data_IF_386846921132
#
_entry.id   IF_386846921132
#
_cell.length_a   1.000
_cell.length_b   1.000
_cell.length_c   1.000
_cell.angle_alpha   90.00
_cell.angle_beta   90.00
_cell.angle_gamma   90.00
#
_symmetry.space_group_name_H-M   'P 1'
#
loop_
_entity.id
_entity.type
_entity.pdbx_description
1 polymer ?
#
# COMPACT_ATOMS: atom_id res chain seq x y z
N UNK A 1 18.70 8.23 7.21
CA UNK A 1 18.06 7.49 8.26
C UNK A 1 16.44 7.93 8.23
N UNK A 2 16.29 9.24 9.07
CA UNK A 2 14.78 9.78 9.67
C UNK A 2 13.93 9.39 7.73
N UNK A 3 14.41 9.81 6.93
CA UNK A 3 13.73 9.29 5.23
C UNK A 3 13.38 7.70 5.47
N UNK A 4 14.42 7.28 5.75
CA UNK A 4 13.95 5.43 5.27
C UNK A 4 13.16 5.26 6.82
N UNK A 5 13.15 5.56 7.14
CA UNK A 5 11.85 4.93 8.86
C UNK A 5 10.49 5.73 7.92
N UNK A 6 10.50 6.83 8.03
CA UNK A 6 9.33 7.42 7.48
C UNK A 6 8.44 6.77 6.50
N UNK A 7 9.28 6.01 5.20
CA UNK A 7 9.11 5.28 4.21
C UNK A 7 8.86 3.87 4.78
N UNK A 8 9.67 2.98 6.10
CA UNK A 8 9.09 1.86 6.18
C UNK A 8 7.89 2.07 7.01
N UNK A 9 7.81 3.07 7.72
CA UNK A 9 6.22 3.20 9.21
C UNK A 9 5.13 2.96 8.01
N UNK A 10 5.35 3.73 6.91
CA UNK A 10 4.44 4.12 6.15
C UNK A 10 3.49 3.14 5.47
N UNK A 11 4.75 2.39 4.94
CA UNK A 11 4.26 1.30 3.86
C UNK A 11 3.52 0.11 5.00
N UNK A 12 4.11 0.03 6.19
CA UNK A 12 3.70 -0.93 7.16
C UNK A 12 2.49 -0.46 7.38
N UNK A 13 1.82 0.41 7.52
CA UNK A 13 0.90 1.07 8.13
C UNK A 13 -0.22 1.25 6.57
N UNK A 14 0.00 1.39 5.56
CA UNK A 14 -0.97 0.98 4.36
C UNK A 14 -1.00 -0.73 4.30
N UNK A 15 0.14 -1.96 4.72
CA UNK A 15 -0.13 -2.92 4.68
C UNK A 15 -0.91 -3.77 5.79
N UNK A 16 -1.04 -3.02 7.13
CA UNK A 16 -1.85 -3.46 8.12
C UNK A 16 -3.53 -2.64 7.56
N UNK A 17 -3.57 -1.89 6.90
CA UNK A 17 -4.48 -1.13 6.53
C UNK A 17 -5.62 -2.39 5.32
N UNK A 18 -4.24 -2.36 4.50
CA UNK A 18 -5.02 -3.96 3.71
C UNK A 18 -5.11 -5.17 3.95
N UNK A 19 -4.39 -5.27 4.90
CA UNK A 19 -4.80 -7.04 5.47
C UNK A 19 -6.43 -7.20 6.22
N UNK A 20 -6.66 -5.74 7.31
CA UNK A 20 -7.70 -5.45 7.86
C UNK A 20 -8.90 -5.40 6.54
N UNK A 21 -9.16 -4.85 5.42
CA UNK A 21 -10.22 -4.34 4.63
C UNK A 21 -10.30 -5.80 3.63
N UNK A 22 -8.95 -6.89 3.55
CA UNK A 22 -9.04 -7.81 2.53
C UNK A 22 -9.41 -9.05 3.83
N UNK A 23 -9.13 -9.06 4.89
CA UNK A 23 -9.75 -9.89 6.29
C UNK A 23 -11.21 -9.89 5.66
N UNK A 24 -11.83 -8.45 5.86
CA UNK A 24 -13.40 -8.09 6.44
C UNK A 24 -13.95 -8.45 4.60
N UNK A 25 -13.07 -8.21 3.83
CA UNK A 25 -13.80 -8.69 1.92
C UNK A 25 -14.16 -10.33 2.13
N UNK A 26 -13.18 -11.01 2.87
CA UNK A 26 -12.90 -12.33 2.82
C UNK A 26 -14.05 -13.08 3.72
N UNK A 27 -14.33 -12.53 5.05
CA UNK A 27 -14.91 -12.98 6.11
C UNK A 27 -16.21 -12.48 6.38
N UNK A 28 -16.48 -11.19 5.47
CA UNK A 28 -17.94 -10.51 5.98
C UNK A 28 -18.24 -10.33 4.68
N UNK A 29 -17.76 -9.33 3.21
CA UNK A 29 -18.53 -8.48 2.51
C UNK A 29 -19.19 -10.01 1.12
N UNK A 30 -18.13 -10.98 0.77
CA UNK A 30 -18.37 -11.66 0.01
C UNK A 30 -19.17 -12.52 0.47
N UNK A 31 -18.95 -13.62 1.46
CA UNK A 31 -20.21 -14.33 2.05
C UNK A 31 -21.55 -13.77 2.22
N UNK A 32 -21.88 -12.04 2.45
CA UNK A 32 -22.82 -11.42 2.88
C UNK A 32 -23.62 -11.02 1.45
N UNK A 33 -22.70 -11.07 0.49
CA UNK A 33 -23.46 -11.02 -1.16
C UNK A 33 -23.95 -12.41 -1.47
N UNK A 34 -23.04 -12.87 -1.53
CA UNK A 34 -23.50 -14.68 -1.87
C UNK A 34 -24.62 -15.31 -0.85
N UNK A 35 -24.95 -14.86 0.00
CA UNK A 35 -25.86 -14.78 0.32
C UNK A 35 -27.28 -14.65 0.26
N UNK A 36 -27.39 -13.13 -0.03
CA UNK A 36 -27.89 -12.39 -0.55
C UNK A 36 -28.32 -12.67 -2.06
N UNK A 37 -27.22 -13.17 -3.04
CA UNK A 37 -28.29 -14.02 -4.33
C UNK A 37 -28.39 -15.58 -3.93
N UNK A 38 -27.82 -15.93 -2.82
CA UNK A 38 -28.51 -17.22 -2.71
C UNK A 38 -30.25 -17.15 -2.37
N UNK A 39 -30.14 -15.79 -1.82
CA UNK A 39 -31.94 -15.85 -1.30
C UNK A 39 -32.51 -15.13 -2.34
N UNK A 40 -31.79 -14.29 -3.38
CA UNK A 40 -32.43 -13.98 -4.50
C UNK A 40 -33.06 -15.68 -5.59
N UNK A 41 -32.13 -15.99 -5.76
CA UNK A 41 -32.11 -17.27 -6.51
C UNK A 41 -33.70 -18.35 -5.74
N UNK A 42 -33.51 -18.38 -4.85
CA UNK A 42 -34.46 -19.17 -3.42
C UNK A 42 -35.81 -18.46 -3.88
N UNK A 43 -35.67 -17.35 -4.01
CA UNK A 43 -37.17 -15.99 -4.19
C UNK A 43 -37.78 -16.46 -5.20
N UNK A 44 -36.77 -16.65 -6.80
CA UNK A 44 -36.98 -16.80 -8.06
C UNK A 44 -37.97 -18.18 -8.43
N UNK A 45 -37.15 -18.84 -7.73
CA UNK A 45 -37.46 -20.24 -7.73
C UNK A 45 -38.97 -20.63 -7.18
N UNK A 46 -39.30 -20.21 -5.96
CA UNK A 46 -40.48 -20.31 -5.38
C UNK A 46 -41.98 -19.47 -6.07
N UNK A 47 -40.95 -18.21 -6.77
CA UNK A 47 -42.39 -17.92 -7.52
C UNK A 47 -42.72 -18.59 -8.70
N UNK A 48 -41.51 -19.26 -9.15
CA UNK A 48 -41.81 -20.21 -10.57
C UNK A 48 -43.26 -21.56 -9.79
N UNK A 49 -42.63 -21.62 -8.97
CA UNK A 49 -43.61 -22.51 -7.95
C UNK A 49 -44.84 -22.29 -7.50
N UNK A 50 -45.09 -21.23 -7.02
CA UNK A 50 -46.26 -20.21 -6.93
C UNK A 50 -47.45 -20.58 -8.31
N UNK A 51 -46.51 -20.04 -9.12
CA UNK A 51 -46.85 -19.87 -10.62
C UNK A 51 -47.76 -21.09 -11.23
N UNK A 52 -46.93 -22.51 -11.14
CA UNK A 52 -47.19 -23.42 -11.60
C UNK A 52 -48.52 -23.58 -11.06
N UNK A 53 -48.34 -23.91 -9.44
CA UNK A 53 -49.72 -24.09 -8.14
C UNK A 53 -50.66 -23.55 -8.60
N UNK A 54 -50.56 -21.90 -8.91
CA UNK A 54 -52.38 -21.03 -8.98
C UNK A 54 -52.37 -21.80 -10.87
N UNK A 55 -51.89 -22.16 -11.69
CA UNK A 55 -52.22 -22.17 -13.20
C UNK A 55 -52.56 -23.74 -13.07
N UNK A 56 -52.32 -24.52 -12.70
CA UNK A 56 -52.17 -25.80 -12.81
C UNK A 56 -53.55 -26.17 -11.96
N UNK A 57 -54.55 -27.01 -13.04
CA UNK A 57 -55.76 -27.61 -12.47
C UNK A 57 -55.60 -29.54 -11.64
N UNK A 58 -53.89 -29.81 -12.04
CA UNK A 58 -53.81 -30.70 -11.66
C UNK A 58 -53.11 -30.74 -9.82
N UNK A 59 -54.23 -31.52 -9.45
CA UNK A 59 -54.57 -31.62 -7.68
C UNK A 59 -52.67 -32.11 -6.97
N UNK A 60 -52.38 -33.10 -8.09
CA UNK A 60 -50.61 -33.79 -7.41
C UNK A 60 -50.11 -32.57 -7.68
N UNK A 61 -49.61 -31.57 -8.25
CA UNK A 61 -48.84 -30.32 -8.25
C UNK A 61 -48.39 -29.71 -6.93
N UNK A 62 -50.18 -28.70 -6.52
CA UNK A 62 -50.22 -28.54 -5.16
C UNK A 62 -49.17 -29.57 -3.96
N UNK A 63 -49.86 -31.26 -4.31
CA UNK A 63 -48.78 -31.80 -2.94
C UNK A 63 -47.65 -32.00 -3.51
N UNK A 64 -47.17 -31.90 -4.59
CA UNK A 64 -45.61 -31.69 -4.33
C UNK A 64 -44.84 -30.57 -4.59
N UNK A 65 -45.23 -29.62 -5.34
CA UNK A 65 -44.81 -28.50 -4.78
C UNK A 65 -44.86 -27.68 -3.44
N UNK A 66 -45.91 -27.48 -2.92
CA UNK A 66 -46.48 -26.95 -1.34
C UNK A 66 -45.22 -27.61 -0.44
N UNK A 67 -44.55 -28.65 -0.18
CA UNK A 67 -43.56 -28.52 0.38
C UNK A 67 -41.98 -28.17 0.30
N UNK A 68 -41.98 -28.04 -1.54
CA UNK A 68 -40.85 -27.48 -1.64
C UNK A 68 -40.68 -25.77 -1.64
N UNK A 69 -41.65 -25.04 -1.64
CA UNK A 69 -41.74 -23.75 -0.91
C UNK A 69 -42.11 -23.56 0.26
N UNK A 70 -42.07 -24.55 1.16
CA UNK A 70 -41.81 -24.44 2.24
C UNK A 70 -40.07 -24.59 2.79
N UNK A 71 -39.43 -25.65 2.21
CA UNK A 71 -38.21 -25.63 2.54
C UNK A 71 -37.34 -24.72 2.01
N UNK A 72 -37.78 -23.95 0.55
CA UNK A 72 -37.01 -22.76 0.43
C UNK A 72 -37.37 -21.09 1.33
N UNK A 73 -38.73 -21.45 1.70
CA UNK A 73 -39.09 -20.45 2.87
C UNK A 73 -38.32 -20.51 3.64
N UNK A 74 -38.16 -21.50 3.99
CA UNK A 74 -37.28 -22.25 5.75
C UNK A 74 -35.77 -21.64 5.46
N UNK A 75 -35.34 -22.12 4.09
CA UNK A 75 -33.66 -21.47 4.00
C UNK A 75 -33.31 -20.37 3.51
N UNK A 76 -34.72 -19.79 2.83
CA UNK A 76 -34.37 -17.81 3.09
C UNK A 76 -34.31 -17.38 4.69
N UNK A 77 -35.05 -17.75 5.69
CA UNK A 77 -34.93 -17.55 7.03
C UNK A 77 -33.83 -17.52 7.62
N UNK A 78 -33.45 -18.73 7.16
CA UNK A 78 -31.95 -19.44 7.48
C UNK A 78 -30.63 -18.08 7.25
N UNK A 79 -31.15 -18.29 5.71
CA UNK A 79 -30.23 -17.08 4.75
C UNK A 79 -29.93 -15.64 5.76
N UNK A 80 -31.32 -15.41 6.02
CA UNK A 80 -31.04 -13.91 7.09
C UNK A 80 -30.37 -13.78 8.38
N UNK A 81 -30.69 -15.10 9.27
CA UNK A 81 -30.33 -15.55 10.12
C UNK A 81 -28.74 -15.00 10.20
N UNK A 82 -28.26 -15.86 9.16
CA UNK A 82 -26.67 -15.76 8.93
C UNK A 82 -26.13 -14.49 8.88
N UNK A 83 -26.83 -13.95 7.93
CA UNK A 83 -26.50 -12.18 7.63
C UNK A 83 -26.84 -11.36 8.56
N UNK A 84 -27.32 -11.39 9.74
CA UNK A 84 -27.76 -10.92 10.69
C UNK A 84 -26.35 -11.04 11.61
N UNK A 85 -25.79 -12.58 11.98
CA UNK A 85 -24.60 -12.64 12.62
C UNK A 85 -23.21 -12.10 12.00
N UNK A 86 -23.05 -12.39 10.87
CA UNK A 86 -22.22 -12.17 9.71
C UNK A 86 -21.88 -10.52 9.78
N UNK A 87 -22.74 -9.83 9.10
CA UNK A 87 -22.94 -8.31 9.24
C UNK A 87 -24.14 -7.68 9.98
N UNK A 88 -23.21 -6.85 11.66
CA UNK A 88 -24.22 -6.33 12.17
C UNK A 88 -24.18 -4.60 11.37
N UNK A 89 -23.67 -4.30 10.71
CA UNK A 89 -23.65 -2.78 9.71
C UNK A 89 -25.56 -2.25 9.77
N UNK A 90 -25.50 -1.18 10.26
CA UNK A 90 -26.77 -0.65 10.55
C UNK A 90 -27.23 -0.07 8.97
N UNK A 91 -26.60 -0.29 7.84
CA UNK A 91 -27.46 -0.07 6.99
C UNK A 91 -27.86 -1.22 5.83
N UNK A 92 -26.71 -2.19 6.70
CA UNK A 92 -26.88 -3.64 5.93
C UNK A 92 -28.29 -4.63 7.08
N UNK A 93 -28.27 -4.41 8.16
CA UNK A 93 -29.72 -4.60 8.80
C UNK A 93 -30.97 -3.67 8.17
N UNK A 94 -30.91 -2.31 7.64
CA UNK A 94 -32.07 -1.54 7.11
C UNK A 94 -32.09 -2.65 5.95
N UNK A 95 -31.07 -3.07 5.21
CA UNK A 95 -31.97 -3.87 3.55
C UNK A 95 -32.49 -4.81 4.14
N UNK A 96 -32.15 -6.25 5.13
CA UNK A 96 -33.00 -6.86 5.65
C UNK A 96 -34.26 -7.03 6.23
N UNK A 97 -34.60 -5.04 7.00
CA UNK A 97 -35.77 -4.80 7.13
C UNK A 97 -36.68 -4.85 6.31
N UNK A 98 -36.39 -3.98 5.57
CA UNK A 98 -36.88 -3.61 3.81
C UNK A 98 -37.56 -5.12 3.49
N UNK A 99 -36.78 -6.23 2.84
CA UNK A 99 -36.61 -6.92 2.45
C UNK A 99 -38.10 -7.78 3.15
N UNK A 100 -37.80 -7.77 4.51
CA UNK A 100 -38.74 -8.78 5.11
C UNK A 100 -40.11 -8.20 5.51
N UNK A 101 -40.16 -6.77 5.11
CA UNK A 101 -41.25 -6.20 5.12
C UNK A 101 -42.14 -6.28 3.98
N UNK A 102 -41.56 -6.50 3.04
CA UNK A 102 -42.30 -6.78 1.53
C UNK A 102 -42.38 -8.48 1.41
N UNK A 103 -41.47 -8.73 1.87
CA UNK A 103 -41.37 -10.64 2.13
C UNK A 103 -42.96 -10.94 2.91
N UNK A 104 -43.15 -10.22 3.76
CA UNK A 104 -44.42 -10.33 4.90
C UNK A 104 -45.48 -10.49 4.33
N UNK A 105 -45.45 -9.57 3.49
CA UNK A 105 -46.85 -8.60 2.29
C UNK A 105 -46.64 -10.15 1.27
N UNK A 106 -45.88 -10.57 0.78
CA UNK A 106 -45.86 -11.31 -0.31
C UNK A 106 -46.37 -12.64 0.20
N UNK A 107 -45.62 -12.47 1.26
CA UNK A 107 -45.79 -14.47 2.19
C UNK A 107 -47.07 -14.63 2.27
N UNK A 108 -48.30 -13.50 2.65
CA UNK A 108 -49.79 -13.48 2.86
C UNK A 108 -50.13 -13.80 2.20
N UNK A 109 -50.07 -13.18 0.63
CA UNK A 109 -50.75 -12.76 -0.56
C UNK A 109 -50.61 -15.10 -1.21
N UNK A 110 -49.48 -14.90 -1.21
CA UNK A 110 -48.94 -16.23 -1.32
C UNK A 110 -50.04 -17.45 -0.43
N UNK A 111 -50.01 -17.10 1.06
CA UNK A 111 -50.77 -18.34 1.62
C UNK A 111 -51.98 -18.19 0.87
N UNK A 112 -53.24 -17.23 0.47
CA UNK A 112 -54.09 -16.65 0.19
C UNK A 112 -54.33 -17.79 -0.88
N UNK A 113 -53.56 -17.35 -2.32
CA UNK A 113 -53.61 -18.18 -3.32
C UNK A 113 -53.65 -19.80 -3.17
N UNK A 114 -52.70 -20.34 -2.24
CA UNK A 114 -52.67 -21.60 -1.72
C UNK A 114 -54.01 -22.33 -1.13
N UNK A 115 -54.13 -21.22 -0.10
CA UNK A 115 -55.59 -21.76 0.58
C UNK A 115 -56.87 -21.76 -0.57
N UNK A 116 -56.61 -21.09 -1.47
CA UNK A 116 -57.91 -21.17 -2.42
C UNK A 116 -57.26 -22.19 -3.29
N UNK A 117 -56.51 -22.79 -3.80
CA UNK A 117 -55.96 -23.80 -3.95
C UNK A 117 -56.46 -25.69 -3.75
N UNK A 118 -56.32 -25.26 -2.35
CA UNK A 118 -56.51 -26.45 -1.49
C UNK A 118 -58.14 -26.72 -1.16
N UNK A 119 -58.50 -25.46 -1.39
CA UNK A 119 -60.31 -25.57 -1.45
C UNK A 119 -60.94 -25.94 -2.31
N UNK A 120 -59.77 -26.18 -3.28
CA UNK A 120 -60.52 -26.51 -5.09
C UNK A 120 -61.10 -25.28 -5.70
N UNK A 121 -60.74 -23.99 -4.62
CA UNK A 121 -61.80 -22.80 -5.98
C UNK A 121 -60.73 -22.29 -6.60
N UNK A 122 -60.63 -22.78 -7.90
CA UNK A 122 -59.48 -22.36 -8.90
C UNK A 122 -59.62 -20.65 -9.72
N UNK A 123 -61.09 -20.48 -9.91
CA UNK A 123 -61.02 -18.82 -10.31
C UNK A 123 -60.71 -17.60 -9.41
N UNK A 124 -61.24 -18.17 -7.87
CA UNK A 124 -60.57 -17.48 -6.45
C UNK A 124 -59.22 -17.52 -6.61
N UNK A 125 -58.79 -18.73 -6.87
CA UNK A 125 -57.16 -18.76 -6.34
C UNK A 125 -56.28 -18.17 -7.67
N UNK A 126 -56.54 -17.95 -8.91
CA UNK A 126 -55.86 -17.07 -9.85
C UNK A 126 -56.65 -16.00 -9.38
N UNK A 127 -57.69 -15.48 -8.90
CA UNK A 127 -57.71 -13.81 -8.68
C UNK A 127 -56.20 -13.37 -7.76
N UNK A 128 -56.98 -13.79 -6.69
CA UNK A 128 -55.80 -13.93 -5.50
C UNK A 128 -54.43 -13.82 -6.22
N UNK A 129 -54.19 -14.77 -6.91
CA UNK A 129 -52.32 -15.12 -7.60
C UNK A 129 -52.31 -13.49 -8.27
N UNK A 130 -53.19 -12.98 -9.57
CA UNK A 130 -52.74 -12.32 -10.56
C UNK A 130 -53.02 -10.79 -9.55
N UNK A 131 -54.40 -10.86 -8.52
CA UNK A 131 -54.45 -9.40 -8.13
C UNK A 131 -53.54 -8.96 -6.96
N UNK A 132 -52.75 -10.03 -6.09
CA UNK A 132 -52.52 -10.08 -4.78
C UNK A 132 -51.11 -10.35 -4.58
N UNK A 133 -50.69 -11.82 -5.23
CA UNK A 133 -49.37 -12.70 -5.23
C UNK A 133 -48.26 -12.03 -6.06
N UNK A 134 -48.98 -12.07 -7.44
CA UNK A 134 -47.71 -11.29 -8.45
C UNK A 134 -47.25 -9.57 -8.03
N UNK A 135 -48.22 -8.72 -7.78
CA UNK A 135 -47.91 -7.34 -7.76
C UNK A 135 -46.98 -7.41 -5.97
N UNK A 136 -47.40 -8.19 -4.82
CA UNK A 136 -46.43 -8.10 -3.72
C UNK A 136 -45.34 -9.32 -3.92
N UNK A 137 -45.14 -9.99 -4.97
CA UNK A 137 -43.69 -10.70 -5.66
C UNK A 137 -42.89 -10.27 -5.57
N UNK A 138 -43.25 -8.82 -7.14
CA UNK A 138 -42.76 -7.89 -7.52
C UNK A 138 -42.01 -7.24 -6.95
N UNK A 139 -42.89 -6.27 -5.46
CA UNK A 139 -42.52 -5.37 -4.73
C UNK A 139 -40.83 -5.76 -3.87
N UNK A 140 -41.47 -7.70 -3.67
CA UNK A 140 -40.84 -7.99 -2.93
C UNK A 140 -38.87 -8.23 -3.33
N UNK A 141 -39.09 -9.03 -5.04
CA UNK A 141 -37.92 -9.03 -5.41
C UNK A 141 -36.87 -8.43 -5.58
N UNK A 142 -37.74 -6.80 -6.40
CA UNK A 142 -37.00 -5.64 -6.26
C UNK A 142 -36.36 -5.12 -4.80
N UNK A 143 -36.80 -5.85 -3.54
CA UNK A 143 -36.54 -5.03 -2.47
C UNK A 143 -35.02 -6.11 -2.39
N UNK A 144 -34.90 -7.35 -2.64
CA UNK A 144 -34.23 -8.53 -3.04
C UNK A 144 -33.19 -8.10 -3.74
N UNK A 145 -33.55 -7.45 -4.99
CA UNK A 145 -32.49 -7.16 -5.67
C UNK A 145 -31.32 -5.88 -5.69
N UNK A 146 -32.54 -4.66 -4.75
CA UNK A 146 -31.77 -3.88 -4.36
C UNK A 146 -30.77 -3.82 -3.19
N UNK A 147 -30.95 -5.04 -2.25
CA UNK A 147 -29.65 -5.36 -1.53
C UNK A 147 -29.00 -6.41 -1.98
N UNK A 148 -29.35 -6.98 -2.72
CA UNK A 148 -27.64 -7.51 -4.01
C UNK A 148 -26.66 -6.45 -4.56
N UNK A 149 -27.60 -5.11 -4.52
CA UNK A 149 -27.39 -3.97 -5.74
C UNK A 149 -26.05 -3.43 -4.10
N UNK A 150 -26.66 -3.37 -3.18
CA UNK A 150 -26.35 -2.81 -2.40
C UNK A 150 -24.68 -3.59 -1.60
N UNK A 151 -24.87 -4.91 -1.43
CA UNK A 151 -23.58 -5.93 -0.95
C UNK A 151 -22.88 -5.56 -2.16
N UNK A 152 -23.28 -6.25 -3.50
CA UNK A 152 -22.22 -6.41 -4.80
C UNK A 152 -21.43 -4.35 -4.93
N UNK A 153 -22.41 -3.68 -5.14
CA UNK A 153 -21.88 -2.53 -4.76
C UNK A 153 -20.84 -2.18 -4.00
N UNK A 154 -20.82 -2.32 -2.03
CA UNK A 154 -20.03 -2.32 -1.60
C UNK A 154 -18.64 -3.64 -1.72
N UNK A 155 -18.59 -4.84 -2.36
CA UNK A 155 -17.24 -5.59 -2.90
C UNK A 155 -16.63 -4.59 -3.99
N UNK A 156 -17.73 -4.19 -4.68
CA UNK A 156 -17.02 -3.66 -5.48
C UNK A 156 -15.92 -2.31 -5.52
N UNK A 157 -16.54 -1.42 -4.17
CA UNK A 157 -15.89 -0.24 -3.71
C UNK A 157 -14.82 -0.10 -2.91
N UNK A 158 -14.94 -1.74 -1.94
CA UNK A 158 -13.41 -2.25 -1.53
C UNK A 158 -12.60 -2.35 -2.43
N UNK A 159 -13.05 -3.22 -2.92
CA UNK A 159 -12.02 -3.83 -4.13
C UNK A 159 -11.11 -2.51 -5.27
N UNK A 160 -11.84 -2.01 -5.31
CA UNK A 160 -11.69 -0.53 -5.91
C UNK A 160 -10.40 0.11 -5.03
N UNK A 161 -11.18 0.69 -4.02
CA UNK A 161 -10.28 1.51 -2.77
C UNK A 161 -8.87 0.46 -2.35
N UNK A 162 -8.78 -0.74 -2.58
CA UNK A 162 -7.47 -1.64 -2.24
C UNK A 162 -6.70 -1.94 -3.54
N UNK A 163 -7.10 -1.50 -4.64
CA UNK A 163 -5.99 -1.32 -6.02
C UNK A 163 -5.93 0.02 -5.80
N UNK A 164 -6.10 0.87 -5.59
CA UNK A 164 -5.63 2.31 -5.36
C UNK A 164 -4.77 2.82 -4.65
N UNK A 165 -4.89 2.25 -2.99
CA UNK A 165 -4.10 1.95 -1.72
C UNK A 165 -2.89 1.33 -2.04
N UNK A 166 -3.01 0.10 -2.72
CA UNK A 166 -2.23 -0.71 -3.19
C UNK A 166 -0.91 0.26 -4.27
N UNK A 167 -1.63 1.12 -5.65
CA UNK A 167 -0.80 1.90 -6.38
C UNK A 167 0.16 2.75 -5.91
N UNK A 168 -0.86 3.42 -4.84
CA UNK A 168 -0.33 4.45 -4.19
C UNK A 168 0.58 4.02 -3.35
N UNK A 169 0.60 3.29 -2.15
CA UNK A 169 1.90 2.53 -1.43
C UNK A 169 3.12 1.95 -2.27
N UNK A 170 3.25 1.36 -3.43
CA UNK A 170 3.63 0.99 -4.55
C UNK A 170 4.79 2.42 -4.81
N UNK A 171 3.85 3.47 -5.47
CA UNK A 171 4.45 4.72 -5.96
C UNK A 171 5.22 5.47 -4.44
N UNK A 172 4.48 5.78 -3.37
CA UNK A 172 5.31 6.00 -2.41
C UNK A 172 6.74 5.14 -2.15
N UNK A 173 6.81 3.52 -2.00
CA UNK A 173 7.84 2.58 -1.50
C UNK A 173 8.96 2.89 -2.97
N UNK A 174 8.83 2.69 -4.35
CA UNK A 174 9.64 2.78 -5.37
C UNK A 174 9.69 4.60 -5.18
N UNK A 175 9.53 5.45 -5.39
CA UNK A 175 9.85 6.95 -5.40
C UNK A 175 10.60 7.17 -4.06
N UNK A 176 10.13 6.75 -3.24
CA UNK A 176 10.72 6.83 -1.71
C UNK A 176 11.94 6.30 -1.60
N UNK A 177 12.32 5.17 -2.25
CA UNK A 177 13.57 3.78 -2.20
C UNK A 177 14.30 4.95 -3.20
N UNK A 178 14.42 5.90 -4.83
CA UNK A 178 14.79 6.13 -5.47
C UNK A 178 15.27 7.20 -5.21
N UNK A 179 14.73 8.13 -4.62
CA UNK A 179 15.15 9.04 -3.60
C UNK A 179 16.64 9.22 -2.81
N UNK A 180 16.03 7.97 -2.12
CA UNK A 180 16.77 7.62 -0.72
C UNK A 180 17.99 7.04 -1.54
N UNK A 181 17.95 6.57 -2.40
CA UNK A 181 19.39 6.27 -3.40
C UNK A 181 20.23 7.43 -3.64
N UNK A 182 19.51 8.35 -4.59
CA UNK A 182 19.98 9.56 -4.80
C UNK A 182 20.66 10.26 -3.83
N UNK A 183 20.03 10.62 -3.11
CA UNK A 183 20.58 11.41 -1.67
C UNK A 183 22.11 10.37 -1.33
N UNK A 184 21.83 9.34 -1.15
CA UNK A 184 22.91 8.27 -0.85
C UNK A 184 24.14 8.86 -1.38
N UNK A 185 24.15 8.43 -2.95
CA UNK A 185 24.70 8.94 -4.04
C UNK A 185 25.54 10.46 -3.54
N UNK A 186 24.67 11.10 -3.68
CA UNK A 186 24.63 12.21 -3.23
C UNK A 186 26.05 12.99 -2.23
N UNK A 187 25.63 12.34 -0.85
CA UNK A 187 26.20 12.20 0.29
C UNK A 187 27.11 11.84 -0.05
N UNK A 188 27.90 9.98 -0.35
CA UNK A 188 28.86 9.99 -1.31
C UNK A 188 29.84 10.85 -2.10
N UNK A 189 29.50 11.10 -3.00
CA UNK A 189 30.19 12.10 -3.73
C UNK A 189 30.50 13.37 -3.12
N UNK A 190 29.88 13.72 -2.71
CA UNK A 190 30.41 15.42 -0.81
C UNK A 190 31.75 14.68 -0.34
N UNK A 191 31.23 13.81 0.36
CA UNK A 191 32.33 12.99 1.75
C UNK A 191 33.50 12.83 0.45
N UNK A 192 33.59 12.32 -0.93
CA UNK A 192 34.89 12.07 -1.37
C UNK A 192 35.55 13.21 -2.19
N UNK A 193 34.89 14.27 -2.46
CA UNK A 193 35.30 15.31 -2.75
C UNK A 193 35.75 16.40 -1.37
N UNK A 194 34.94 16.39 -0.34
CA UNK A 194 35.04 17.38 0.53
C UNK A 194 36.44 16.88 1.62
N UNK A 195 36.43 15.52 1.70
CA UNK A 195 36.92 14.73 3.02
C UNK A 195 37.98 13.81 1.86
N UNK A 196 37.95 12.87 1.36
CA UNK A 196 38.76 11.76 0.89
C UNK A 196 39.56 12.25 0.05
N UNK A 197 39.21 13.16 -1.02
CA UNK A 197 40.56 13.72 -1.99
C UNK A 197 41.63 14.55 -1.75
N UNK A 198 40.79 16.11 -0.22
CA UNK A 198 41.80 16.64 -0.07
C UNK A 198 42.36 15.45 0.64
N UNK A 199 42.55 14.82 1.60
CA UNK A 199 43.22 14.11 2.46
C UNK A 199 44.19 12.97 1.58
N UNK A 200 43.90 12.24 0.74
CA UNK A 200 45.06 11.57 -0.30
C UNK A 200 45.79 13.14 -1.21
N UNK A 201 45.94 13.94 -1.13
CA UNK A 201 46.67 15.12 -1.37
C UNK A 201 47.27 15.19 -0.18
N UNK A 202 47.24 15.68 1.10
CA UNK A 202 47.66 15.62 1.97
C UNK A 202 49.11 14.36 2.18
N UNK A 203 48.19 13.42 2.17
CA UNK A 203 49.35 12.17 2.44
C UNK A 203 50.56 12.14 1.03
N UNK A 204 50.26 12.42 -0.10
CA UNK A 204 50.67 12.39 -0.88
C UNK A 204 52.09 13.52 -0.70
N UNK A 205 51.44 15.17 -0.49
CA UNK A 205 52.44 16.31 -0.56
C UNK A 205 53.12 15.57 0.80
N UNK A 206 52.84 15.44 1.73
CA UNK A 206 53.75 14.63 3.17
C UNK A 206 54.65 13.60 2.66
N UNK A 207 54.18 12.42 1.77
CA UNK A 207 55.39 11.42 1.39
C UNK A 207 56.38 12.31 0.17
N UNK A 208 56.18 13.17 -0.60
CA UNK A 208 56.94 13.46 -1.46
C UNK A 208 57.76 14.58 -0.54
N UNK A 209 57.96 15.12 0.62
CA UNK A 209 58.47 16.12 1.36
C UNK A 209 59.44 14.97 2.51
N UNK A 210 58.44 14.25 3.01
CA UNK A 210 59.50 12.84 3.76
C UNK A 210 60.59 12.49 2.56
N UNK A 211 60.71 12.30 1.30
CA UNK A 211 61.42 12.19 0.35
C UNK A 211 62.85 13.22 0.09
N UNK A 212 62.29 14.29 0.81
CA UNK A 212 63.05 15.44 0.38
C UNK A 212 63.02 16.13 -0.64
N UNK A 213 61.84 15.91 -1.46
CA UNK A 213 61.26 16.52 -2.49
C UNK A 213 60.16 17.81 -1.81
N UNK A 214 61.14 19.13 -1.91
CA UNK A 214 60.25 20.33 -1.33
C UNK A 214 59.79 20.87 -2.00
N UNK A 215 59.89 20.81 -3.73
CA UNK A 215 59.27 21.61 -4.75
C UNK A 215 57.52 20.81 -4.79
N UNK A 216 57.32 20.59 -3.44
CA UNK A 216 55.93 19.73 -3.71
C UNK A 216 54.83 21.55 -3.61
N UNK A 217 53.77 21.62 -4.64
CA UNK A 217 52.63 22.87 -4.28
C UNK A 217 51.12 22.12 -3.88
N UNK A 218 50.81 22.69 -2.86
CA UNK A 218 49.63 21.89 -1.95
C UNK A 218 48.90 23.03 -1.61
N UNK A 219 47.82 23.04 -2.76
CA UNK A 219 46.40 23.96 -2.50
C UNK A 219 45.40 23.79 -2.01
N UNK A 220 44.61 24.51 -1.06
CA UNK A 220 43.58 24.18 -0.58
C UNK A 220 42.58 24.98 -1.17
N UNK A 221 41.30 24.55 -1.28
CA UNK A 221 40.11 25.14 -2.02
C UNK A 221 38.77 24.78 -0.99
N UNK A 222 38.92 25.03 0.30
CA UNK A 222 38.17 24.34 0.83
C UNK A 222 38.43 25.08 2.46
N UNK A 223 37.36 25.36 3.34
CA UNK A 223 37.46 26.36 4.20
C UNK A 223 37.42 25.50 5.55
N UNK A 224 36.90 24.33 5.59
CA UNK A 224 36.46 23.04 6.32
C UNK A 224 38.35 22.95 7.21
N UNK A 225 38.07 21.65 8.17
CA UNK A 225 39.22 20.84 8.50
C UNK A 225 39.78 20.31 7.57
N UNK A 226 39.53 19.90 6.63
CA UNK A 226 40.47 18.91 5.19
C UNK A 226 41.63 20.52 5.07
N UNK A 227 40.80 21.82 4.58
CA UNK A 227 41.45 22.96 3.97
C UNK A 227 42.30 23.01 5.13
N UNK A 228 42.21 23.25 6.22
CA UNK A 228 42.94 24.46 7.23
C UNK A 228 44.34 22.94 7.19
N UNK A 229 43.79 21.69 7.20
CA UNK A 229 45.24 20.92 7.35
C UNK A 229 46.10 20.99 5.86
N UNK A 230 45.18 21.17 4.82
CA UNK A 230 46.58 21.37 3.31
C UNK A 230 46.91 22.85 3.81
N UNK A 231 46.33 23.70 3.79
CA UNK A 231 47.06 25.09 4.25
C UNK A 231 48.07 25.04 5.38
N UNK A 232 48.04 24.40 6.56
CA UNK A 232 48.85 23.98 7.56
C UNK A 232 50.26 23.09 6.74
N UNK A 233 50.10 22.06 6.08
CA UNK A 233 51.09 21.53 5.17
C UNK A 233 51.63 22.41 4.71
N UNK A 234 51.04 23.26 3.65
CA UNK A 234 51.71 24.05 2.64
C UNK A 234 52.69 25.15 3.68
N UNK A 235 52.64 25.96 4.85
CA UNK A 235 53.23 26.97 5.63
C UNK A 235 54.52 25.66 6.05
N UNK A 236 54.22 24.50 6.91
CA UNK A 236 55.24 23.75 6.89
C UNK A 236 56.09 23.54 5.47
N UNK A 237 55.93 22.88 4.41
CA UNK A 237 57.10 23.34 3.38
C UNK A 237 57.62 24.41 3.38
N UNK A 238 56.93 25.58 3.08
CA UNK A 238 57.70 26.55 2.88
C UNK A 238 58.92 26.86 4.06
N UNK A 239 58.00 26.90 5.44
CA UNK A 239 59.44 26.74 6.42
C UNK A 239 60.24 25.63 5.85
N UNK A 240 60.60 24.44 5.59
CA UNK A 240 61.13 23.48 5.68
C UNK A 240 62.29 23.77 4.34
N UNK A 241 61.77 24.83 3.27
CA UNK A 241 62.54 24.79 2.22
C UNK A 241 63.20 26.53 2.28
N UNK A 242 62.76 27.06 3.06
CA UNK A 242 63.36 28.35 3.69
C UNK A 242 64.55 27.90 4.49
N UNK A 243 64.53 27.06 5.66
CA UNK A 243 65.47 26.63 6.18
C UNK A 243 66.56 25.78 5.40
N UNK A 244 66.63 25.01 4.39
CA UNK A 244 67.42 24.33 3.28
C UNK A 244 68.24 25.31 2.31
N UNK A 245 67.04 26.31 2.14
CA UNK A 245 68.00 27.31 1.48
C UNK A 245 68.82 27.51 2.02
N UNK A 246 68.82 28.52 3.49
CA UNK A 246 69.34 29.02 4.67
C UNK A 246 71.00 28.27 4.31
N UNK A 247 70.88 26.79 5.01
CA UNK A 247 71.77 25.94 5.07
C UNK A 247 72.87 25.62 3.92
N UNK A 248 71.99 26.16 2.68
CA UNK A 248 73.11 25.69 1.62
C UNK A 248 73.64 27.14 1.97
N UNK A 249 73.03 28.19 2.20
CA UNK A 249 74.36 29.69 1.61
C UNK A 249 74.65 30.05 2.63
N UNK A 250 75.03 29.28 3.94
CA UNK A 250 75.59 28.74 4.75
C UNK A 250 76.83 28.08 4.43
N UNK A 251 76.33 26.88 3.74
CA UNK A 251 77.31 26.39 3.03
C UNK A 251 78.33 26.50 2.21
N UNK A 252 77.71 27.36 1.21
CA UNK A 252 78.44 27.99 0.16
C UNK A 252 79.08 29.08 0.37
N UNK A 253 78.87 29.92 2.00
CA UNK A 253 80.02 31.09 2.47
C UNK A 253 81.33 30.22 3.07
N UNK A 254 81.11 29.13 3.95
CA UNK A 254 82.04 28.32 4.34
C UNK A 254 83.15 27.93 3.37
N UNK A 255 82.21 27.26 2.05
CA UNK A 255 83.26 27.18 1.00
C UNK A 255 84.22 27.67 1.05
N UNK A 256 83.46 29.26 0.36
CA UNK A 256 84.00 29.91 0.04
C UNK A 256 85.28 30.89 0.99
N UNK A 257 84.69 30.85 1.80
CA UNK A 257 85.59 31.49 2.89
C UNK A 257 86.72 30.61 3.10
N UNK A 258 86.94 28.66 3.14
CA UNK A 258 87.82 28.29 3.23
C UNK A 258 88.98 27.93 1.99
N UNK A 259 88.09 28.50 0.57
CA UNK A 259 88.51 28.35 -0.46
C UNK A 259 89.87 29.37 -0.18
N UNK A 260 89.42 30.97 0.07
CA UNK A 260 90.08 31.89 0.52
C UNK A 260 90.89 31.77 1.50
N UNK A 261 90.99 30.94 2.55
CA UNK A 261 92.18 30.24 3.54
C UNK A 261 93.30 29.44 3.13
N UNK A 262 92.84 28.90 1.71
CA UNK A 262 93.07 27.71 1.17
C UNK A 262 94.13 28.76 0.39
N UNK A 263 94.14 29.38 -0.37
CA UNK A 263 94.55 30.40 -1.52
C UNK A 263 95.37 31.58 -0.45
N UNK A 264 95.43 31.70 0.37
CA UNK A 264 96.18 32.40 2.03
C UNK A 264 97.21 31.83 2.34
N UNK A 265 96.97 30.22 2.20
CA UNK A 265 98.01 29.73 2.70
C UNK A 265 98.91 28.78 1.54
N UNK A 266 98.58 29.16 0.55
CA UNK A 266 99.76 28.57 -1.15
C UNK A 266 100.25 29.83 -1.15
N UNK A 267 100.30 30.98 -0.48
CA UNK A 267 100.72 32.45 -0.78
C UNK A 267 101.74 32.56 0.32
N UNK A 268 101.69 31.76 0.90
CA UNK A 268 102.27 31.68 2.69
C UNK A 268 103.13 30.39 2.86
N UNK A 269 103.49 29.51 1.74
CA UNK A 269 104.17 28.27 1.34
C UNK A 269 105.28 28.45 0.86
#
# INVERSE_FOLDING_TARGET
MLLMVMIAVGASLTMAQMAGAASDLVDTDVPTERLMREWESAARMNDIRVTAIAKSFDAGVLTMLKPEIASSSARISEIESMMRKLDADSDSIAVLERINAARANMSAARKKTIEFKDQNLQEEALQAYEQEYRPAFKTYIEAVMQGVKFHSGHVERVVSEFKKDYQQGMILLVGGSLVAVLLGIGFAWVVVRSITAPLHRAIDAAKRVAAGDLDVNVESRSNDEAGQLLNTLRMMIESLRSTVSSVRSVADSITTASAEVATGNQDLS
#
